data_IF_012480315249
#
_entry.id   IF_012480315249
#
_cell.length_a   1.000
_cell.length_b   1.000
_cell.length_c   1.000
_cell.angle_alpha   90.00
_cell.angle_beta   90.00
_cell.angle_gamma   90.00
#
_symmetry.space_group_name_H-M   'P 1'
#
loop_
_entity.id
_entity.type
_entity.pdbx_description
1 polymer ?
#
# COMPACT_ATOMS: atom_id res chain seq x y z
N UNK A 1 11.30 -24.76 11.20
CA UNK A 1 10.74 -24.16 12.24
C UNK A 1 9.14 -24.05 12.69
N UNK A 2 8.56 -23.97 13.93
CA UNK A 2 7.18 -23.92 14.53
C UNK A 2 6.39 -25.20 13.56
N UNK A 3 5.80 -25.92 13.72
CA UNK A 3 4.39 -26.19 12.92
C UNK A 3 3.46 -25.21 13.08
N UNK A 4 2.46 -25.06 11.56
CA UNK A 4 2.17 -23.86 11.10
C UNK A 4 0.54 -23.71 10.16
N UNK A 5 0.42 -25.69 10.44
CA UNK A 5 -0.70 -25.98 9.88
C UNK A 5 -0.07 -27.16 8.93
N UNK A 6 -1.07 -27.83 7.51
CA UNK A 6 -0.38 -28.55 6.84
C UNK A 6 -0.06 -27.63 5.41
N UNK A 7 -0.16 -26.36 5.84
CA UNK A 7 0.49 -25.43 4.39
C UNK A 7 1.71 -24.76 5.20
N UNK A 8 3.13 -25.59 4.91
CA UNK A 8 4.48 -25.44 5.18
C UNK A 8 4.99 -24.16 4.55
N UNK A 9 5.87 -23.37 5.54
CA UNK A 9 6.68 -22.58 4.55
C UNK A 9 7.52 -22.98 4.00
N UNK A 10 8.33 -22.40 2.68
CA UNK A 10 9.27 -22.67 2.03
C UNK A 10 11.11 -21.87 3.08
N UNK A 11 11.70 -22.76 3.06
CA UNK A 11 13.08 -22.36 3.59
C UNK A 11 13.59 -21.40 2.73
N UNK A 12 14.19 -20.54 2.97
CA UNK A 12 14.94 -19.75 2.19
C UNK A 12 16.11 -19.31 3.09
N UNK A 13 17.74 -20.10 2.52
CA UNK A 13 18.97 -19.83 3.57
C UNK A 13 19.70 -19.14 3.06
N UNK A 14 20.09 -17.68 3.71
CA UNK A 14 21.80 -17.12 3.63
C UNK A 14 22.88 -17.84 3.78
N UNK A 15 23.64 -18.14 3.22
CA UNK A 15 25.04 -18.70 2.94
C UNK A 15 25.87 -17.23 3.11
N UNK A 16 26.51 -17.49 3.80
CA UNK A 16 28.50 -16.71 3.62
C UNK A 16 29.00 -17.38 2.90
N UNK A 17 29.69 -17.22 1.53
CA UNK A 17 30.76 -17.34 0.45
C UNK A 17 31.87 -16.63 0.63
N UNK A 18 32.37 -15.58 1.57
CA UNK A 18 33.17 -14.63 1.54
C UNK A 18 34.74 -15.41 2.43
N UNK A 19 34.74 -16.74 2.82
CA UNK A 19 36.03 -17.58 3.01
C UNK A 19 36.08 -18.86 2.62
N UNK A 20 36.98 -19.41 2.65
CA UNK A 20 37.14 -20.82 2.29
C UNK A 20 36.28 -21.90 2.01
N UNK A 21 35.21 -21.87 2.94
CA UNK A 21 34.24 -22.86 2.97
C UNK A 21 33.02 -22.14 3.20
N UNK A 22 31.88 -22.49 2.86
CA UNK A 22 30.57 -21.43 2.45
C UNK A 22 29.97 -22.01 4.13
N UNK A 23 29.33 -21.10 4.49
CA UNK A 23 28.87 -21.02 6.04
C UNK A 23 27.14 -20.53 6.05
N UNK A 24 26.62 -21.34 6.15
CA UNK A 24 24.74 -20.70 6.60
C UNK A 24 24.99 -19.96 7.73
N UNK A 25 24.47 -18.41 7.01
CA UNK A 25 24.38 -17.57 8.48
C UNK A 25 22.44 -17.32 9.16
N UNK A 26 21.61 -17.80 8.08
CA UNK A 26 20.54 -17.40 8.08
C UNK A 26 19.54 -18.57 7.25
N UNK A 27 18.71 -19.11 8.37
CA UNK A 27 17.67 -19.68 7.50
C UNK A 27 16.17 -19.03 8.19
N UNK A 28 15.53 -18.92 7.24
CA UNK A 28 14.26 -17.92 7.28
C UNK A 28 12.69 -18.25 6.54
N UNK A 29 11.62 -18.14 6.78
CA UNK A 29 10.90 -18.68 6.21
C UNK A 29 9.97 -17.46 4.87
N UNK A 30 9.35 -18.77 4.10
CA UNK A 30 9.30 -18.05 3.33
C UNK A 30 7.34 -18.37 2.65
N UNK A 31 6.61 -17.49 1.86
CA UNK A 31 5.47 -18.02 1.81
C UNK A 31 5.07 -18.04 0.40
N UNK A 32 4.64 -19.04 -0.35
CA UNK A 32 4.39 -18.96 -1.48
C UNK A 32 5.10 -19.23 -2.64
N UNK A 33 6.00 -20.69 -2.24
CA UNK A 33 7.41 -20.89 -3.31
C UNK A 33 8.19 -20.18 -4.23
N UNK A 34 8.40 -19.36 -3.55
CA UNK A 34 9.57 -18.52 -4.10
C UNK A 34 10.81 -19.02 -5.20
N UNK A 35 10.15 -19.01 -6.99
CA UNK A 35 11.35 -19.78 -7.36
C UNK A 35 12.54 -19.04 -7.83
N UNK A 36 12.80 -17.73 -7.62
CA UNK A 36 13.78 -16.92 -7.86
C UNK A 36 14.19 -15.74 -7.09
N UNK A 37 15.45 -15.38 -6.87
CA UNK A 37 15.91 -14.43 -6.18
C UNK A 37 17.07 -13.40 -6.81
N UNK A 38 17.20 -12.50 -6.97
CA UNK A 38 18.39 -11.34 -7.50
C UNK A 38 18.47 -10.32 -6.14
N UNK A 39 19.65 -10.03 -6.18
CA UNK A 39 20.40 -9.50 -5.15
C UNK A 39 21.46 -8.09 -6.01
N UNK A 40 21.19 -6.66 -5.80
CA UNK A 40 21.71 -5.37 -6.10
C UNK A 40 22.49 -4.78 -5.05
N UNK A 41 23.69 -4.18 -5.30
CA UNK A 41 23.77 -3.27 -3.91
C UNK A 41 22.71 -2.28 -3.85
N UNK A 42 22.70 -2.13 -2.25
CA UNK A 42 21.16 -0.88 -2.06
C UNK A 42 21.75 0.50 -2.89
N UNK A 43 22.98 0.66 -2.79
CA UNK A 43 23.07 2.10 -3.71
C UNK A 43 22.79 2.82 -4.84
N UNK A 44 22.39 1.85 -5.38
CA UNK A 44 22.09 1.61 -7.33
C UNK A 44 20.31 2.16 -6.58
N UNK A 45 19.93 1.52 -6.09
CA UNK A 45 17.91 1.97 -6.04
C UNK A 45 17.87 2.96 -4.72
N UNK A 46 18.78 3.08 -4.20
CA UNK A 46 18.37 4.08 -2.17
C UNK A 46 17.73 5.74 -3.10
N UNK A 47 18.80 6.06 -3.98
CA UNK A 47 18.15 7.38 -3.95
C UNK A 47 17.47 7.27 -5.35
N UNK A 48 17.08 6.61 -5.93
CA UNK A 48 15.88 6.35 -6.74
C UNK A 48 14.54 6.25 -6.44
N UNK A 49 14.35 5.87 -5.14
CA UNK A 49 12.80 5.81 -4.15
C UNK A 49 12.24 7.21 -4.31
N UNK A 50 11.09 6.73 -4.88
CA UNK A 50 9.95 7.65 -4.54
C UNK A 50 9.17 7.52 -3.45
N UNK A 51 9.11 8.97 -2.30
CA UNK A 51 8.90 8.96 -1.12
C UNK A 51 7.87 9.38 -1.29
N UNK A 52 7.15 10.15 -1.87
CA UNK A 52 5.35 10.34 -1.72
C UNK A 52 4.75 11.05 -3.51
N UNK A 53 3.89 11.11 -3.71
CA UNK A 53 3.33 11.72 -4.73
C UNK A 53 2.94 13.23 -4.75
N UNK A 54 3.76 13.98 -5.55
CA UNK A 54 3.48 15.65 -5.32
C UNK A 54 1.92 15.66 -5.42
N UNK A 55 0.98 16.15 -4.44
CA UNK A 55 -0.55 16.32 -4.71
C UNK A 55 -0.80 17.22 -6.01
N UNK A 56 0.25 18.17 -5.80
CA UNK A 56 0.01 19.16 -7.40
C UNK A 56 0.19 18.23 -8.72
N UNK A 57 0.84 17.29 -8.42
CA UNK A 57 0.47 16.02 -10.21
C UNK A 57 -0.40 15.87 -10.27
N UNK A 58 -1.28 15.36 -9.10
CA UNK A 58 -2.37 14.84 -9.30
C UNK A 58 -3.37 15.54 -10.29
N UNK A 59 -3.86 14.49 -10.91
CA UNK A 59 -4.64 14.99 -12.31
C UNK A 59 -5.78 14.40 -12.49
N UNK A 60 -6.17 13.04 -11.51
CA UNK A 60 -7.35 12.78 -11.11
C UNK A 60 -8.72 13.63 -11.06
N UNK A 61 -9.95 13.75 -12.08
CA UNK A 61 -10.74 14.59 -11.83
C UNK A 61 -11.54 14.65 -10.63
N UNK A 62 -11.47 13.51 -9.86
CA UNK A 62 -12.04 13.54 -8.82
C UNK A 62 -11.23 13.85 -7.52
N UNK A 63 -9.91 14.40 -7.93
CA UNK A 63 -9.23 14.82 -6.53
C UNK A 63 -9.14 15.68 -5.84
N UNK A 64 -9.48 15.99 -4.47
CA UNK A 64 -9.28 16.72 -3.74
C UNK A 64 -8.26 17.53 -3.20
N UNK A 65 -7.57 18.61 -3.39
CA UNK A 65 -6.41 19.52 -3.31
C UNK A 65 -6.09 19.85 -1.64
N UNK A 66 -7.30 20.47 -1.24
CA UNK A 66 -7.79 20.82 -0.17
C UNK A 66 -8.44 20.31 0.64
N UNK A 67 -8.87 20.29 2.07
CA UNK A 67 -9.88 19.64 3.00
C UNK A 67 -11.39 21.09 2.21
N UNK A 68 -10.51 22.16 1.62
CA UNK A 68 -11.64 23.05 1.08
C UNK A 68 -12.72 22.42 -0.14
N UNK A 69 -12.18 21.45 -0.80
CA UNK A 69 -12.71 20.79 -1.96
C UNK A 69 -13.61 19.33 -1.49
N UNK A 70 -13.66 19.28 -0.13
CA UNK A 70 -14.09 17.88 0.54
C UNK A 70 -15.28 18.55 0.18
N UNK A 71 -16.77 17.21 -0.31
CA UNK A 71 -18.03 17.26 -0.59
C UNK A 71 -18.24 16.39 -0.62
N UNK A 72 -19.77 16.15 -0.29
CA UNK A 72 -20.56 15.05 -0.71
C UNK A 72 -21.86 15.73 -1.69
N UNK A 73 -21.85 14.42 -2.89
CA UNK A 73 -22.73 15.15 -4.08
C UNK A 73 -23.15 14.08 -4.23
N UNK A 74 -25.13 14.30 -4.31
CA UNK A 74 -25.83 13.38 -5.00
C UNK A 74 -25.82 13.55 -6.46
N UNK A 75 -26.29 12.49 -7.24
CA UNK A 75 -26.49 12.69 -8.28
C UNK A 75 -27.22 11.15 -8.53
N UNK A 76 -28.88 11.45 -8.81
CA UNK A 76 -29.47 10.13 -8.49
C UNK A 76 -29.92 9.76 -7.35
N UNK A 77 -29.30 7.97 -7.50
CA UNK A 77 -28.96 6.93 -6.31
C UNK A 77 -27.43 6.71 -6.67
N UNK A 78 -26.76 8.05 -7.22
CA UNK A 78 -25.40 7.56 -6.79
C UNK A 78 -24.92 8.88 -5.79
N UNK A 79 -24.42 8.84 -4.59
CA UNK A 79 -23.79 9.54 -3.72
C UNK A 79 -21.88 9.35 -3.99
N UNK A 80 -21.80 10.73 -4.71
CA UNK A 80 -20.22 10.86 -4.78
C UNK A 80 -19.29 11.38 -3.50
N UNK A 81 -18.63 10.75 -2.57
CA UNK A 81 -18.03 11.40 -1.11
C UNK A 81 -16.78 11.44 -1.69
N UNK A 82 -16.07 13.07 -1.74
CA UNK A 82 -15.25 13.65 -2.07
C UNK A 82 -14.15 14.02 -0.88
N UNK A 83 -13.06 13.57 -0.83
CA UNK A 83 -12.93 13.10 0.87
C UNK A 83 -11.10 13.73 0.53
N UNK A 84 -10.79 14.22 1.87
CA UNK A 84 -9.14 14.16 2.25
C UNK A 84 -8.73 13.43 3.26
N UNK A 85 -7.34 12.71 2.92
CA UNK A 85 -7.22 11.99 4.60
C UNK A 85 -5.69 13.04 4.65
N UNK A 86 -5.74 13.55 5.95
CA UNK A 86 -4.14 14.35 6.41
C UNK A 86 -3.77 14.05 7.54
N UNK A 87 -3.25 13.66 7.73
CA UNK A 87 -2.54 13.32 8.76
C UNK A 87 -3.54 11.89 9.87
N UNK A 88 -4.18 11.72 10.59
CA UNK A 88 -5.23 11.54 11.51
C UNK A 88 -6.85 11.82 11.43
N UNK A 89 -6.58 12.49 9.92
CA UNK A 89 -7.90 13.42 10.16
C UNK A 89 -8.44 13.07 8.34
N UNK A 90 -9.93 12.59 8.31
CA UNK A 90 -10.66 12.39 7.19
C UNK A 90 -11.39 14.03 7.02
N UNK A 91 -11.40 14.30 6.37
CA UNK A 91 -12.88 15.31 5.63
C UNK A 91 -13.45 15.20 4.43
N UNK A 92 -14.71 15.31 4.30
CA UNK A 92 -15.07 15.04 5.68
C UNK A 92 -15.27 13.87 6.34
N UNK A 93 -15.24 14.40 7.77
CA UNK A 93 -15.18 12.86 8.45
C UNK A 93 -16.50 12.61 9.06
N UNK A 94 -17.98 13.19 9.23
CA UNK A 94 -19.36 12.73 8.96
C UNK A 94 -20.35 13.25 7.41
N UNK A 95 -20.53 11.63 7.03
CA UNK A 95 -21.20 11.64 5.92
C UNK A 95 -22.50 11.48 6.13
N UNK A 96 -23.51 12.44 5.67
CA UNK A 96 -25.23 12.27 6.08
C UNK A 96 -25.72 12.32 4.85
N UNK A 97 -27.13 12.08 5.07
CA UNK A 97 -28.10 11.47 3.76
C UNK A 97 -27.76 10.73 3.06
N UNK A 98 -27.04 9.50 2.86
CA UNK A 98 -27.20 8.17 2.49
C UNK A 98 -28.06 7.96 2.66
N UNK A 99 -28.73 6.68 1.98
CA UNK A 99 -30.27 6.23 1.86
C UNK A 99 -30.11 4.46 1.56
N UNK A 100 -31.10 3.82 1.74
CA UNK A 100 -31.34 2.29 1.28
C UNK A 100 -31.12 2.13 0.08
N UNK A 101 -30.43 1.33 -0.58
CA UNK A 101 -30.33 1.72 -2.24
C UNK A 101 -29.30 2.84 -3.18
N UNK A 102 -28.82 3.38 -2.52
CA UNK A 102 -27.89 3.87 -3.27
C UNK A 102 -26.31 3.65 -3.43
N UNK A 103 -25.86 4.12 -4.27
CA UNK A 103 -24.49 3.43 -4.64
C UNK A 103 -23.32 4.69 -4.26
N UNK A 104 -22.73 4.00 -3.00
CA UNK A 104 -21.70 5.45 -2.94
C UNK A 104 -20.42 5.11 -3.44
N UNK A 105 -19.88 6.48 -3.86
CA UNK A 105 -18.42 6.06 -4.37
C UNK A 105 -17.20 7.22 -3.55
N UNK A 106 -16.15 6.73 -3.17
CA UNK A 106 -15.58 7.31 -2.37
C UNK A 106 -14.03 7.64 -3.24
N UNK A 107 -14.21 9.12 -3.20
CA UNK A 107 -12.95 9.37 -3.61
C UNK A 107 -12.13 10.10 -3.22
N UNK A 108 -10.85 9.37 -2.31
CA UNK A 108 -10.21 9.56 -1.33
C UNK A 108 -8.85 10.28 -2.09
N UNK A 109 -8.48 11.89 -1.36
CA UNK A 109 -6.64 11.92 -1.52
C UNK A 109 -6.21 11.96 -0.79
N UNK A 110 -5.21 11.54 -0.48
CA UNK A 110 -3.83 11.52 0.63
C UNK A 110 -2.65 12.57 0.60
#
# INVERSE_FOLDING_TARGET
YLPTGAELTQSAQLYSIDGDKMRLLLDFPTVGEPHYAQAIPASLIADKQKKFYPLADNKDPAASKSEKEAKVVRKGNEVHVYMTAIRSHFTPDNIEGIQMGDTVYFHLTN
#
